data_IF_218651579130
#
_entry.id   IF_218651579130
#
_cell.length_a   1.000
_cell.length_b   1.000
_cell.length_c   1.000
_cell.angle_alpha   90.00
_cell.angle_beta   90.00
_cell.angle_gamma   90.00
#
_symmetry.space_group_name_H-M   'P 1'
#
loop_
_entity.id
_entity.type
_entity.pdbx_description
1 polymer ?
#
# COMPACT_ATOMS: atom_id res chain seq x y z
N UNK A 1 13.88 12.37 20.01
CA UNK A 1 12.44 11.50 20.08
C UNK A 1 11.43 12.08 19.11
N UNK A 2 11.20 12.04 18.23
CA UNK A 2 9.95 12.41 17.13
C UNK A 2 8.85 11.81 17.82
N UNK A 3 7.64 12.63 18.31
CA UNK A 3 6.80 12.31 19.21
C UNK A 3 5.40 12.63 17.89
N UNK A 4 4.84 11.35 17.97
CA UNK A 4 4.04 10.82 16.73
C UNK A 4 2.42 11.62 17.27
N UNK A 5 2.47 12.43 18.25
CA UNK A 5 1.17 12.87 17.99
C UNK A 5 0.40 14.10 17.34
N UNK A 6 -0.38 13.35 16.52
CA UNK A 6 -1.32 14.03 15.91
C UNK A 6 -1.58 13.99 14.41
N UNK A 7 -0.84 13.06 13.81
CA UNK A 7 -0.57 12.43 12.35
C UNK A 7 -1.64 12.28 12.28
N UNK A 8 -2.44 12.94 11.24
CA UNK A 8 -3.71 11.84 10.77
C UNK A 8 -3.32 10.90 9.44
N UNK A 9 -1.90 11.35 8.67
CA UNK A 9 -2.23 10.63 7.43
C UNK A 9 -0.08 10.41 7.77
N UNK A 10 -0.09 8.84 7.54
CA UNK A 10 0.86 8.15 7.21
C UNK A 10 1.69 8.01 5.81
N UNK A 11 1.99 8.60 5.53
CA UNK A 11 2.79 8.37 3.98
C UNK A 11 3.82 7.60 3.83
N UNK A 12 4.20 6.35 2.96
CA UNK A 12 4.86 5.80 3.39
C UNK A 12 5.78 5.24 1.53
N UNK A 13 6.42 6.18 1.45
CA UNK A 13 7.07 5.59 -0.32
C UNK A 13 8.01 4.69 -0.09
N UNK A 14 7.83 3.71 -0.61
CA UNK A 14 8.81 2.33 -0.95
C UNK A 14 9.63 2.40 -0.34
N UNK A 15 9.00 2.27 1.25
CA UNK A 15 9.54 2.05 2.31
C UNK A 15 9.94 0.57 3.07
N UNK A 16 9.65 -0.61 2.31
CA UNK A 16 9.99 -1.80 2.05
C UNK A 16 11.21 -2.41 0.91
N UNK A 17 11.73 -1.41 0.10
CA UNK A 17 12.64 -1.82 -0.84
C UNK A 17 13.68 -2.62 -0.69
N UNK A 18 14.46 -2.12 0.56
CA UNK A 18 15.94 -2.38 1.23
C UNK A 18 15.97 -3.03 2.08
N UNK A 19 14.87 -4.46 2.20
CA UNK A 19 14.51 -5.08 3.11
C UNK A 19 14.12 -6.52 2.21
N UNK A 20 14.92 -7.94 3.22
CA UNK A 20 14.59 -8.92 3.00
C UNK A 20 12.76 -9.23 2.51
N UNK A 21 12.08 -10.19 1.25
CA UNK A 21 10.99 -9.80 1.28
C UNK A 21 9.90 -10.84 2.39
N UNK A 22 10.71 -11.30 3.52
CA UNK A 22 10.04 -12.12 4.80
C UNK A 22 9.58 -10.78 5.26
N UNK A 23 11.12 -9.66 5.83
CA UNK A 23 10.81 -8.65 6.52
C UNK A 23 10.12 -7.64 6.21
N UNK A 24 9.80 -7.50 4.83
CA UNK A 24 9.20 -6.57 4.15
C UNK A 24 7.45 -7.12 4.71
N UNK A 25 7.17 -7.93 4.20
CA UNK A 25 5.85 -8.66 4.73
C UNK A 25 5.59 -8.33 5.91
N UNK A 26 6.66 -8.36 7.29
CA UNK A 26 6.13 -8.98 8.15
C UNK A 26 6.30 -6.84 8.96
N UNK A 27 6.85 -6.24 8.43
CA UNK A 27 6.33 -4.24 8.62
C UNK A 27 5.54 -4.46 8.08
N UNK A 28 4.75 -4.51 6.64
CA UNK A 28 3.26 -4.18 6.48
C UNK A 28 2.46 -4.80 6.83
N UNK A 29 2.38 -5.82 7.72
CA UNK A 29 1.51 -6.05 8.33
C UNK A 29 1.77 -5.21 9.73
N UNK A 30 2.64 -5.29 10.40
CA UNK A 30 2.75 -4.13 11.49
C UNK A 30 2.20 -2.97 12.07
N UNK A 31 2.64 -2.56 9.97
CA UNK A 31 2.29 -1.17 9.93
C UNK A 31 0.41 -1.08 9.41
N UNK A 32 0.03 -2.71 9.03
CA UNK A 32 -1.46 -2.39 8.83
C UNK A 32 -2.04 -2.20 10.33
N UNK A 33 -1.21 -3.38 11.22
CA UNK A 33 -2.04 -3.06 12.44
C UNK A 33 -2.19 -2.08 12.97
N UNK A 34 -0.93 -0.72 13.09
CA UNK A 34 -1.15 0.16 13.44
C UNK A 34 -2.07 1.47 13.26
N UNK A 35 -2.11 1.12 11.92
CA UNK A 35 -2.92 1.97 11.05
C UNK A 35 -4.43 1.47 11.38
N UNK A 36 -4.88 0.48 11.55
CA UNK A 36 -6.07 -0.08 11.93
C UNK A 36 -6.42 -0.02 13.83
N UNK A 37 -5.36 -0.20 14.31
CA UNK A 37 -5.30 0.32 15.84
C UNK A 37 -5.51 1.83 16.46
N UNK A 38 -5.19 2.48 15.14
CA UNK A 38 -4.80 3.96 15.70
C UNK A 38 -5.62 4.78 14.72
N UNK A 39 -6.56 4.15 13.85
CA UNK A 39 -7.35 4.74 12.69
C UNK A 39 -6.89 5.89 12.06
N UNK A 40 -5.60 5.87 11.64
CA UNK A 40 -4.76 7.08 11.02
C UNK A 40 -5.11 6.31 8.94
N UNK A 41 -5.29 7.14 8.50
CA UNK A 41 -5.32 7.11 6.67
C UNK A 41 -3.62 6.99 6.77
N UNK A 42 -3.70 5.90 6.19
CA UNK A 42 -2.13 5.63 5.16
C UNK A 42 -2.09 5.51 3.35
N UNK A 43 -1.07 6.19 3.28
CA UNK A 43 -0.99 6.20 1.62
C UNK A 43 0.64 5.93 1.60
N UNK A 44 0.28 4.43 1.05
CA UNK A 44 1.33 3.50 0.35
C UNK A 44 1.59 3.64 -0.99
N UNK A 45 3.16 4.09 -1.50
CA UNK A 45 3.61 3.69 -2.86
C UNK A 45 4.47 2.70 -2.80
N UNK A 46 4.07 2.00 -3.86
CA UNK A 46 5.03 0.79 -4.13
C UNK A 46 4.96 -0.01 -5.62
N UNK A 47 6.30 -0.05 -6.11
CA UNK A 47 6.19 -0.30 -7.93
C UNK A 47 5.60 -2.54 -7.47
N UNK A 48 5.59 -2.77 -6.61
CA UNK A 48 4.64 -4.10 -6.50
C UNK A 48 3.85 -4.34 -5.93
N UNK A 49 3.17 -4.66 -7.82
CA UNK A 49 1.51 -4.85 -7.34
C UNK A 49 1.00 -6.18 -6.74
N UNK A 50 1.61 -6.44 -5.83
CA UNK A 50 1.03 -7.90 -4.82
C UNK A 50 1.01 -7.21 -3.71
N UNK A 51 2.20 -6.46 -3.41
CA UNK A 51 2.38 -5.74 -1.92
C UNK A 51 0.84 -5.12 -1.73
N UNK A 52 1.00 -4.04 -3.10
CA UNK A 52 -0.56 -3.21 -3.34
C UNK A 52 -1.76 -3.78 -2.79
N UNK A 53 -1.98 -5.08 -3.38
CA UNK A 53 -3.15 -6.19 -3.39
C UNK A 53 -3.16 -6.80 -1.74
N UNK A 54 -2.46 -6.91 -1.36
CA UNK A 54 -2.39 -7.65 -0.53
C UNK A 54 -2.68 -7.26 0.77
N UNK A 55 -2.16 -5.67 1.09
CA UNK A 55 -1.97 -5.05 2.15
C UNK A 55 -3.20 -3.54 1.91
N UNK A 56 -3.55 -3.01 0.84
CA UNK A 56 -4.59 -2.20 0.41
C UNK A 56 -5.43 -2.31 0.12
N UNK A 57 -7.03 -2.10 1.30
CA UNK A 57 -8.53 -2.15 0.86
C UNK A 57 -8.59 -1.58 -0.63
N UNK A 58 -7.88 -0.22 -0.93
CA UNK A 58 -8.08 0.61 -2.24
C UNK A 58 -6.38 0.28 -2.72
N UNK A 59 -6.53 -0.15 -4.03
CA UNK A 59 -5.55 0.29 -4.51
C UNK A 59 -5.76 1.06 -6.04
N UNK A 60 -4.57 1.94 -5.97
CA UNK A 60 -4.71 2.98 -7.35
C UNK A 60 -3.28 2.73 -7.93
N UNK A 61 -3.59 2.42 -9.32
CA UNK A 61 -2.47 2.04 -10.14
C UNK A 61 -2.26 3.39 -11.21
N UNK A 62 -1.20 3.52 -11.29
CA UNK A 62 -0.79 4.69 -12.25
C UNK A 62 -0.45 3.84 -13.41
N UNK A 63 -0.75 4.36 -14.79
CA UNK A 63 -0.08 3.81 -15.96
C UNK A 63 -0.50 4.82 -16.76
N UNK A 64 0.65 5.32 -17.52
CA UNK A 64 1.55 5.85 -18.77
C UNK A 64 0.88 7.15 -18.95
N UNK A 65 0.87 8.35 -17.70
CA UNK A 65 0.54 9.62 -17.50
C UNK A 65 -0.76 9.58 -16.48
N UNK A 66 -1.90 10.89 -16.66
CA UNK A 66 -2.60 10.65 -15.82
C UNK A 66 -3.70 10.06 -15.82
N UNK A 67 -3.46 9.38 -16.53
CA UNK A 67 -4.74 7.72 -16.54
C UNK A 67 -4.26 6.96 -15.17
N UNK A 68 -5.59 7.11 -14.45
CA UNK A 68 -5.26 6.36 -13.12
C UNK A 68 -6.48 5.46 -13.13
N UNK A 69 -6.14 4.32 -12.55
CA UNK A 69 -7.56 3.31 -12.65
C UNK A 69 -7.59 2.84 -10.99
N UNK A 70 -8.33 2.93 -10.44
CA UNK A 70 -8.77 2.54 -9.09
C UNK A 70 -9.23 1.15 -9.03
N UNK A 71 -8.42 0.07 -8.50
CA UNK A 71 -8.83 -1.51 -7.79
C UNK A 71 -9.59 -1.21 -6.42
N UNK A 72 -10.09 -2.68 -6.59
CA UNK A 72 -10.87 -2.56 -5.47
C UNK A 72 -9.71 -3.83 -4.60
N UNK A 73 -9.33 -4.04 -3.67
CA UNK A 73 -8.32 -5.04 -3.60
C UNK A 73 -8.39 -6.74 -3.51
N UNK A 74 -10.20 -6.89 -4.14
CA UNK A 74 -10.94 -8.06 -4.10
C UNK A 74 -10.36 -7.89 -5.76
N UNK A 75 -10.84 -7.18 -6.40
CA UNK A 75 -11.00 -7.37 -7.82
C UNK A 75 -9.86 -7.89 -8.57
N UNK A 76 -9.05 -7.64 -8.31
CA UNK A 76 -7.51 -7.63 -9.00
C UNK A 76 -6.89 -9.76 -9.15
N UNK A 77 -7.43 -10.18 -8.06
CA UNK A 77 -7.21 -11.80 -8.58
C UNK A 77 -8.02 -12.37 -9.39
N UNK A 78 -8.86 -11.86 -10.54
CA UNK A 78 -9.05 -12.26 -11.60
C UNK A 78 -8.45 -11.86 -12.80
N UNK A 79 -7.80 -13.22 -13.23
CA UNK A 79 -6.98 -13.12 -14.03
C UNK A 79 -7.60 -12.23 -15.68
N UNK A 80 -6.58 -11.65 -16.41
CA UNK A 80 -7.33 -10.77 -17.55
C UNK A 80 -7.61 -9.34 -16.79
N UNK A 81 -6.43 -8.65 -16.67
CA UNK A 81 -6.59 -7.11 -16.50
C UNK A 81 -6.10 -6.78 -18.13
N UNK A 82 -6.72 -6.09 -18.34
CA UNK A 82 -6.56 -5.33 -20.54
C UNK A 82 -5.45 -4.46 -20.00
N UNK A 83 -4.41 -4.62 -19.89
CA UNK A 83 -3.54 -4.35 -20.43
C UNK A 83 -4.44 -2.99 -21.38
N UNK A 84 -4.29 -1.83 -21.58
CA UNK A 84 -4.37 -0.81 -22.05
C UNK A 84 -2.90 -1.19 -22.73
#
# INVERSE_FOLDING_TARGET
>A
MSTLTGIKILLLDEHTAALDPRMAAFMLDLTRNIVEEQRLTALMVTHSMRDALDHGPRTVMLHEGPSCSILPATSARASTFPIC
#
